data_IF_982859125989
#
_entry.id   IF_982859125989
#
_cell.length_a   1.000
_cell.length_b   1.000
_cell.length_c   1.000
_cell.angle_alpha   90.00
_cell.angle_beta   90.00
_cell.angle_gamma   90.00
#
_symmetry.space_group_name_H-M   'P 1'
#
loop_
_entity.id
_entity.type
_entity.pdbx_description
1 polymer ?
#
# COMPACT_ATOMS: atom_id res chain seq x y z
N UNK A 1 9.58 -2.47 2.36
CA UNK A 1 10.49 -1.57 2.04
C UNK A 1 11.43 -2.00 0.68
N UNK A 2 11.24 -3.35 0.33
CA UNK A 2 12.08 -3.88 -0.79
C UNK A 2 11.68 -2.14 -1.94
N UNK A 3 10.27 -2.65 -2.78
CA UNK A 3 10.35 -1.56 -3.73
C UNK A 3 10.70 -0.49 -3.82
N UNK A 4 10.59 0.32 -2.37
CA UNK A 4 11.13 1.58 -2.15
C UNK A 4 12.63 1.67 -2.17
N UNK A 5 13.56 0.30 -1.66
CA UNK A 5 15.09 0.80 -2.00
C UNK A 5 15.94 -0.04 -3.01
N UNK A 6 14.71 -0.99 -4.09
CA UNK A 6 15.05 -1.04 -5.57
C UNK A 6 14.97 0.31 -6.00
N UNK A 7 13.83 1.19 -5.98
CA UNK A 7 13.79 2.57 -6.69
C UNK A 7 14.80 3.72 -6.23
N UNK A 8 15.11 3.57 -5.22
CA UNK A 8 16.22 4.48 -4.39
C UNK A 8 17.87 4.03 -4.74
N UNK A 9 17.55 2.79 -5.30
CA UNK A 9 19.24 2.09 -5.58
C UNK A 9 19.23 2.60 -7.27
N UNK A 10 18.25 2.17 -8.12
CA UNK A 10 18.15 2.94 -9.29
C UNK A 10 17.90 4.04 -9.79
N UNK A 11 17.52 5.01 -9.18
CA UNK A 11 17.43 6.41 -8.90
C UNK A 11 18.99 7.17 -8.42
N UNK A 12 19.49 6.55 -7.39
CA UNK A 12 20.43 7.19 -6.94
C UNK A 12 20.00 8.39 -5.95
N UNK A 13 19.05 7.59 -5.41
CA UNK A 13 18.48 8.54 -4.16
C UNK A 13 19.23 8.36 -2.92
N UNK A 14 19.25 9.06 -2.16
CA UNK A 14 20.30 9.12 -0.96
C UNK A 14 19.34 8.21 0.39
N UNK A 15 19.77 7.85 1.58
CA UNK A 15 18.95 7.62 2.60
C UNK A 15 18.17 8.56 3.04
N UNK A 16 18.13 9.46 3.10
CA UNK A 16 17.18 10.51 3.71
C UNK A 16 15.91 10.46 2.49
N UNK A 17 16.03 10.13 1.35
CA UNK A 17 14.82 10.69 0.20
C UNK A 17 14.21 8.99 0.79
N UNK A 18 14.84 7.62 1.12
CA UNK A 18 14.66 6.54 1.36
C UNK A 18 13.78 6.50 2.59
N UNK A 19 14.22 7.19 3.81
CA UNK A 19 13.43 7.06 5.02
C UNK A 19 12.04 8.30 5.00
N UNK A 20 12.16 9.24 4.23
CA UNK A 20 11.15 10.24 3.83
C UNK A 20 9.67 9.48 3.41
N UNK A 21 10.12 8.51 1.94
CA UNK A 21 9.45 7.30 1.06
C UNK A 21 8.99 6.35 2.34
N UNK A 22 9.83 5.74 2.94
CA UNK A 22 9.15 4.73 3.91
C UNK A 22 8.25 5.31 4.81
N UNK A 23 8.94 6.04 5.53
CA UNK A 23 7.93 6.64 6.56
C UNK A 23 6.77 7.12 5.84
N UNK A 24 6.23 7.66 4.84
CA UNK A 24 5.09 7.69 4.05
C UNK A 24 4.44 6.41 3.76
N UNK A 25 5.14 5.45 3.05
CA UNK A 25 4.67 4.44 2.74
C UNK A 25 4.14 3.58 4.18
N UNK A 26 4.72 3.66 5.25
CA UNK A 26 4.06 3.14 6.44
C UNK A 26 2.84 4.02 6.95
N UNK A 27 2.82 5.23 7.00
CA UNK A 27 1.71 6.11 7.39
C UNK A 27 0.39 5.95 6.67
N UNK A 28 0.69 5.57 5.10
CA UNK A 28 -0.60 5.18 4.13
C UNK A 28 -0.98 3.66 5.30
N UNK A 29 -0.50 3.23 4.95
CA UNK A 29 0.04 2.15 5.20
C UNK A 29 -0.86 1.02 6.75
N UNK A 30 -0.33 1.77 7.30
CA UNK A 30 -1.53 1.74 8.72
C UNK A 30 -2.98 2.30 8.71
N UNK A 31 -3.00 3.41 8.58
CA UNK A 31 -3.62 4.31 8.45
C UNK A 31 -4.70 3.75 7.46
N UNK A 32 -4.44 3.16 6.64
CA UNK A 32 -5.60 2.50 5.72
C UNK A 32 -6.39 0.62 6.54
N UNK A 33 -5.52 0.57 7.14
CA UNK A 33 -5.33 -0.74 8.21
C UNK A 33 -6.72 -0.60 9.20
N UNK A 34 -6.50 0.60 10.04
CA UNK A 34 -7.18 0.78 10.72
C UNK A 34 -8.76 1.43 9.97
N UNK A 35 -8.60 2.44 8.94
CA UNK A 35 -10.02 2.59 8.57
C UNK A 35 -10.73 1.02 7.97
N UNK A 36 -10.05 0.58 7.31
CA UNK A 36 -10.68 -0.48 6.56
C UNK A 36 -9.91 -2.04 6.67
N UNK A 37 -11.13 -2.80 7.39
CA UNK A 37 -10.59 -4.29 7.84
C UNK A 37 -10.69 -4.99 6.47
N UNK A 38 -9.74 -5.04 5.66
CA UNK A 38 -10.13 -5.71 3.88
C UNK A 38 -10.25 -7.55 4.66
N UNK A 39 -9.75 -8.35 5.31
CA UNK A 39 -10.77 -9.52 6.04
C UNK A 39 -11.72 -9.53 6.60
N UNK A 40 -12.32 -8.71 6.57
CA UNK A 40 -14.01 -8.59 6.82
C UNK A 40 -14.76 -8.52 5.37
N UNK A 41 -14.06 -8.50 4.38
CA UNK A 41 -14.60 -8.61 2.81
C UNK A 41 -13.76 -9.49 2.11
N UNK A 42 -12.89 -10.98 2.72
CA UNK A 42 -12.44 -11.62 2.02
C UNK A 42 -11.43 -11.31 0.65
N UNK A 43 -11.10 -9.74 1.38
CA UNK A 43 -9.90 -9.03 0.19
C UNK A 43 -8.26 -9.58 1.46
N UNK A 44 -7.61 -9.85 0.21
CA UNK A 44 -5.57 -10.14 0.35
C UNK A 44 -5.10 -8.57 1.11
N UNK A 45 -4.50 -8.92 1.39
CA UNK A 45 -4.32 -7.37 2.49
C UNK A 45 -3.37 -6.34 1.47
N UNK A 46 -2.68 -7.19 0.45
CA UNK A 46 -2.22 -6.50 -0.33
C UNK A 46 -2.68 -5.31 -1.56
N UNK A 47 -3.87 -5.86 -1.18
CA UNK A 47 -4.60 -4.06 -1.62
C UNK A 47 -4.35 -3.00 -1.12
N UNK A 48 -3.80 -2.89 0.10
CA UNK A 48 -3.18 -1.81 0.95
C UNK A 48 -2.28 -1.58 0.59
N UNK A 49 -1.22 -2.61 0.79
CA UNK A 49 0.46 -2.39 0.04
C UNK A 49 0.05 -1.83 -0.93
N UNK A 50 -0.30 -2.11 -2.70
CA UNK A 50 0.02 -1.31 -3.76
C UNK A 50 -0.20 0.33 -3.19
N UNK A 51 -1.17 0.69 -2.98
CA UNK A 51 -1.38 2.21 -2.62
C UNK A 51 -0.52 2.84 -1.61
N UNK A 52 0.10 2.08 -0.31
CA UNK A 52 0.73 2.92 -0.01
C UNK A 52 2.64 2.62 -0.21
N UNK A 53 2.97 1.38 -1.18
CA UNK A 53 4.23 1.64 -1.70
C UNK A 53 3.92 2.55 -2.99
N UNK A 54 3.35 2.80 -3.70
CA UNK A 54 2.80 3.94 -4.56
C UNK A 54 3.00 4.77 -3.94
N UNK A 55 2.39 5.43 -2.95
CA UNK A 55 2.63 7.00 -2.18
C UNK A 55 4.14 6.77 -1.51
N UNK A 56 4.48 5.91 -0.95
CA UNK A 56 6.08 6.34 -0.79
C UNK A 56 7.26 6.03 -1.61
N UNK A 57 6.84 5.46 -2.67
CA UNK A 57 7.93 5.73 -4.15
C UNK A 57 8.03 7.15 -4.34
N UNK A 58 6.36 7.54 -4.55
CA UNK A 58 6.23 8.82 -5.38
C UNK A 58 6.95 9.96 -4.26
N UNK A 59 6.56 9.98 -3.10
CA UNK A 59 7.51 10.98 -1.92
C UNK A 59 8.83 10.66 -1.64
N UNK A 60 9.29 9.47 -2.62
CA UNK A 60 11.27 9.37 -2.11
C UNK A 60 11.59 9.65 -3.36
N UNK A 61 10.97 9.67 -4.63
CA UNK A 61 11.04 10.31 -5.88
C UNK A 61 10.85 12.06 -5.51
N UNK A 62 10.06 12.56 -4.89
CA UNK A 62 9.70 13.77 -4.87
C UNK A 62 8.68 14.24 -5.74
N UNK A 63 7.75 13.23 -6.10
CA UNK A 63 6.78 13.46 -7.04
C UNK A 63 5.50 14.64 -6.91
N UNK A 64 5.37 15.44 -7.78
CA UNK A 64 3.92 16.15 -6.77
C UNK A 64 3.06 15.64 -6.56
N UNK A 65 1.92 15.76 -6.22
CA UNK A 65 0.61 15.28 -5.37
C UNK A 65 -0.18 14.94 -6.65
N UNK A 66 -0.26 15.43 -8.14
CA UNK A 66 -1.36 15.10 -8.57
C UNK A 66 -0.56 13.51 -9.00
N UNK A 67 0.42 13.47 -9.15
CA UNK A 67 1.18 12.37 -9.75
C UNK A 67 1.07 11.34 -8.59
N UNK A 68 1.19 11.32 -7.75
CA UNK A 68 1.52 10.06 -6.43
C UNK A 68 -0.34 9.67 -6.25
N UNK A 69 -1.30 10.79 -6.23
CA UNK A 69 -2.83 10.50 -6.25
C UNK A 69 -2.75 9.77 -7.15
N UNK A 70 -2.94 10.26 -8.97
CA UNK A 70 -2.59 9.02 -9.86
C UNK A 70 -2.02 7.52 -9.69
N UNK A 71 -0.60 7.84 -9.17
CA UNK A 71 -0.33 6.36 -8.67
C UNK A 71 -0.87 5.11 -8.08
N UNK A 72 -1.29 5.80 -7.05
CA UNK A 72 -2.01 5.74 -5.58
C UNK A 72 -3.41 4.79 -5.93
N UNK A 73 -4.31 5.72 -7.07
CA UNK A 73 -5.49 5.11 -7.59
C UNK A 73 -4.97 3.70 -8.75
N UNK A 74 -3.84 4.09 -9.54
CA UNK A 74 -3.50 2.50 -10.55
C UNK A 74 -3.27 1.58 -9.83
N UNK A 75 -2.23 1.62 -8.36
CA UNK A 75 -1.71 0.88 -7.70
C UNK A 75 -3.10 0.22 -7.27
N UNK A 76 -3.98 0.50 -6.37
CA UNK A 76 -5.00 0.28 -5.93
C UNK A 76 -5.98 -1.10 -6.74
N UNK A 77 -6.24 -0.42 -8.17
CA UNK A 77 -6.55 -0.97 -9.25
C UNK A 77 -6.26 -2.52 -9.70
N UNK A 78 -4.98 -2.38 -9.61
CA UNK A 78 -3.86 -3.68 -10.07
C UNK A 78 -3.61 -4.56 -8.68
N UNK A 79 -3.59 -4.35 -7.59
CA UNK A 79 -3.35 -5.04 -6.45
C UNK A 79 -4.70 -5.56 -5.35
N UNK A 80 -6.30 -5.67 -5.93
CA UNK A 80 -7.14 -6.08 -5.43
C UNK A 80 -7.27 -7.66 -5.55
N UNK A 81 -7.23 -8.35 -4.98
CA UNK A 81 -7.26 -9.98 -5.13
C UNK A 81 -7.55 -10.47 -4.14
N UNK A 82 -8.28 -12.09 -3.97
CA UNK A 82 -9.32 -12.35 -2.95
C UNK A 82 -8.01 -12.89 -1.70
N UNK A 83 -8.70 -13.12 -0.50
CA UNK A 83 -7.81 -13.69 0.38
C UNK A 83 -7.85 -15.51 0.40
N UNK A 84 -8.01 -15.81 -1.27
CA UNK A 84 -8.00 -17.34 -1.23
C UNK A 84 -6.26 -17.87 -1.19
N UNK A 85 -5.46 -16.74 -1.28
CA UNK A 85 -4.25 -17.20 -1.48
C UNK A 85 -3.28 -17.63 -0.06
N UNK A 86 -4.65 -16.74 0.87
CA UNK A 86 -4.21 -17.47 2.62
C UNK A 86 -4.74 -18.25 3.19
N UNK A 87 -5.45 -19.11 2.42
CA UNK A 87 -7.09 -20.21 2.90
C UNK A 87 -6.53 -21.48 2.15
N UNK A 88 -7.18 -22.38 2.70
CA UNK A 88 -7.13 -23.58 2.00
C UNK A 88 -5.58 -24.43 1.75
N UNK A 89 -5.05 -24.78 0.59
CA UNK A 89 -4.01 -25.48 0.28
C UNK A 89 -3.16 -24.05 -0.07
N UNK A 90 -2.10 -24.31 1.18
CA UNK A 90 -0.86 -22.59 0.98
C UNK A 90 -0.12 -22.78 -0.22
N UNK A 91 -0.03 -22.04 -1.28
CA UNK A 91 0.95 -21.81 -2.03
C UNK A 91 2.09 -21.51 -2.33
N UNK A 92 3.03 -20.71 -2.85
CA UNK A 92 4.08 -20.43 -2.67
C UNK A 92 3.37 -19.13 -3.44
N UNK A 93 1.99 -18.55 -3.43
CA UNK A 93 1.99 -16.90 -4.42
C UNK A 93 1.66 -16.46 -2.89
N UNK A 94 1.55 -17.32 -1.96
CA UNK A 94 1.53 -16.54 -0.17
C UNK A 94 2.93 -15.25 -0.34
N UNK A 95 3.87 -16.29 0.01
CA UNK A 95 5.05 -15.59 -0.51
C UNK A 95 5.71 -14.20 -1.27
N UNK A 96 4.64 -14.44 -2.49
CA UNK A 96 5.35 -13.98 -4.01
C UNK A 96 4.48 -12.95 -3.47
N UNK A 97 2.83 -12.12 -3.40
CA UNK A 97 2.23 -11.60 -3.64
C UNK A 97 2.88 -10.16 -3.01
N UNK A 98 3.36 -10.32 -1.64
CA UNK A 98 3.81 -9.10 -1.48
C UNK A 98 4.75 -8.11 -2.50
N UNK A 99 5.47 -8.87 -3.01
CA UNK A 99 6.63 -8.76 -3.96
C UNK A 99 6.10 -8.46 -5.15
N UNK A 100 4.79 -8.99 -5.83
CA UNK A 100 4.36 -8.71 -6.81
C UNK A 100 3.47 -7.29 -6.49
N UNK A 101 2.86 -6.91 -5.57
CA UNK A 101 1.92 -6.05 -5.38
C UNK A 101 3.22 -4.46 -5.08
N UNK A 102 4.43 -4.96 -4.70
CA UNK A 102 5.60 -4.01 -5.00
C UNK A 102 5.92 -3.88 -6.28
N UNK A 103 6.36 -4.73 -7.21
CA UNK A 103 6.19 -4.18 -8.38
C UNK A 103 4.91 -3.37 -9.13
N UNK A 104 3.91 -3.56 -9.04
CA UNK A 104 2.75 -3.18 -9.39
C UNK A 104 2.90 -1.71 -9.07
N UNK A 105 2.98 -1.64 -7.60
CA UNK A 105 3.28 -0.02 -7.03
C UNK A 105 4.48 0.70 -7.91
N UNK A 106 5.69 0.10 -8.01
CA UNK A 106 6.43 0.43 -9.27
C UNK A 106 6.06 1.30 -10.86
N UNK A 107 5.57 -0.10 -10.89
CA UNK A 107 4.73 0.39 -12.50
C UNK A 107 3.73 1.58 -12.40
N UNK A 108 3.18 1.20 -11.20
CA UNK A 108 1.82 2.40 -11.16
C UNK A 108 2.93 3.78 -11.42
N UNK A 109 3.72 4.19 -10.26
CA UNK A 109 4.33 5.45 -10.51
C UNK A 109 5.26 5.78 -11.69
N UNK A 110 5.63 4.99 -12.20
CA UNK A 110 6.35 5.13 -13.75
C UNK A 110 5.24 5.26 -14.75
N UNK A 111 4.60 4.72 -15.06
CA UNK A 111 3.32 5.22 -15.74
C UNK A 111 2.62 6.59 -15.81
N UNK A 112 2.72 6.76 -14.00
CA UNK A 112 1.55 8.22 -14.11
C UNK A 112 3.21 9.56 -13.91
N UNK A 113 4.04 9.14 -13.91
CA UNK A 113 5.41 9.83 -14.54
C UNK A 113 5.36 10.31 -16.25
N UNK A 114 4.92 9.01 -16.60
CA UNK A 114 4.74 9.37 -18.35
C UNK A 114 3.49 9.90 -18.48
N UNK A 115 2.90 10.29 -17.18
CA UNK A 115 1.40 11.11 -17.69
C UNK A 115 0.55 10.37 -17.98
N UNK A 116 0.73 9.20 -17.72
CA UNK A 116 -0.73 8.34 -18.03
C UNK A 116 -1.50 8.52 -16.67
N UNK A 117 -2.96 8.45 -17.15
CA UNK A 117 -4.02 8.57 -16.36
C UNK A 117 -4.19 6.86 -15.15
N UNK A 118 -5.11 6.96 -14.28
CA UNK A 118 -5.72 6.30 -13.42
C UNK A 118 -7.49 6.01 -13.32
N UNK A 119 -7.62 4.85 -13.35
CA UNK A 119 -8.75 4.89 -12.70
C UNK A 119 -9.16 5.55 -11.54
N UNK A 120 -10.30 6.65 -11.78
CA UNK A 120 -10.11 8.05 -10.76
C UNK A 120 -11.41 8.21 -10.74
N UNK A 121 -11.74 8.93 -9.27
CA UNK A 121 -11.38 8.32 -7.86
C UNK A 121 -11.84 6.94 -7.34
N UNK A 122 -10.90 6.57 -7.13
CA UNK A 122 -10.93 4.31 -7.13
C UNK A 122 -11.60 3.87 -5.86
N UNK A 123 -11.47 4.83 -4.84
CA UNK A 123 -12.06 4.35 -3.81
C UNK A 123 -13.50 4.76 -3.88
N UNK A 124 -14.17 5.59 -4.33
CA UNK A 124 -15.30 6.58 -3.92
C UNK A 124 -16.24 6.64 -5.40
N UNK A 125 -15.40 6.16 -6.35
CA UNK A 125 -16.60 5.99 -7.56
C UNK A 125 -17.78 5.16 -7.67
N UNK A 126 -18.78 5.26 -8.83
CA UNK A 126 -19.81 4.16 -8.94
C UNK A 126 -19.22 3.17 -8.98
N UNK A 127 -18.00 2.68 -9.71
CA UNK A 127 -17.88 1.35 -10.09
C UNK A 127 -16.59 1.18 -8.70
N UNK A 128 -16.64 1.65 -7.74
CA UNK A 128 -15.08 1.96 -7.31
C UNK A 128 -14.84 0.50 -5.99
N UNK A 129 -14.14 0.93 -5.44
CA UNK A 129 -13.19 -0.29 -4.63
C UNK A 129 -14.49 -0.20 -3.20
N UNK A 130 -14.95 0.78 -2.80
CA UNK A 130 -15.72 0.86 -1.48
C UNK A 130 -17.16 0.26 -1.94
N UNK A 131 -17.62 0.59 -3.03
CA UNK A 131 -19.09 0.59 -3.84
C UNK A 131 -19.21 -1.10 -4.26
N UNK A 132 -18.10 -1.74 -4.76
CA UNK A 132 -18.24 -3.21 -5.02
C UNK A 132 -17.76 -4.33 -4.37
N UNK A 133 -16.61 -4.09 -3.74
CA UNK A 133 -15.60 -4.76 -3.02
C UNK A 133 -15.89 -4.50 -1.13
N UNK A 134 -16.34 -3.59 -0.86
CA UNK A 134 -16.09 -3.66 0.64
C UNK A 134 -17.98 -3.07 1.00
N UNK A 135 -18.22 -2.40 1.07
CA UNK A 135 -19.88 -2.30 2.08
C UNK A 135 -20.42 -1.69 1.12
N UNK A 136 -20.34 -1.56 0.13
CA UNK A 136 -21.40 -0.47 -0.53
C UNK A 136 -21.28 0.94 -1.13
N UNK A 137 -22.03 1.13 -1.96
CA UNK A 137 -21.45 2.72 -2.74
C UNK A 137 -22.28 3.92 -1.30
N UNK A 138 -23.34 3.38 -0.57
CA UNK A 138 -22.84 4.07 0.73
C UNK A 138 -22.40 4.54 1.84
N UNK A 139 -21.39 3.31 2.26
CA UNK A 139 -20.63 3.18 3.00
C UNK A 139 -19.62 4.22 2.92
N UNK A 140 -18.79 4.43 3.74
CA UNK A 140 -18.17 5.68 4.60
C UNK A 140 -16.92 5.52 5.11
N UNK A 141 -15.40 5.73 5.00
CA UNK A 141 -14.48 5.08 5.46
C UNK A 141 -13.90 6.45 6.08
N UNK A 142 -13.43 6.46 7.27
CA UNK A 142 -12.30 7.52 7.35
C UNK A 142 -10.89 7.35 8.05
N UNK A 143 -10.01 7.54 7.28
CA UNK A 143 -8.93 7.36 6.91
C UNK A 143 -8.23 7.89 8.13
N UNK A 144 -7.43 7.90 9.28
CA UNK A 144 -6.85 8.81 10.00
C UNK A 144 -5.45 9.73 9.80
N UNK A 145 -5.17 10.35 8.59
CA UNK A 145 -3.98 10.75 8.00
C UNK A 145 -4.27 11.90 8.92
N UNK A 146 -2.77 12.46 9.06
CA UNK A 146 -2.43 13.78 9.99
C UNK A 146 -2.48 14.83 8.83
N UNK A 147 -2.61 16.10 9.51
CA UNK A 147 -2.56 16.93 9.17
C UNK A 147 -0.92 17.74 8.70
N UNK A 148 -1.96 18.49 7.34
CA UNK A 148 -0.49 18.94 6.49
C UNK A 148 0.58 19.58 7.65
N UNK A 149 1.60 19.28 7.21
CA UNK A 149 2.95 19.70 8.67
C UNK A 149 2.86 18.97 9.93
N UNK A 150 2.14 18.33 10.18
CA UNK A 150 1.96 17.07 11.12
C UNK A 150 2.98 16.03 10.65
N UNK A 151 4.03 15.13 12.35
CA UNK A 151 5.23 14.47 11.34
C UNK A 151 4.35 13.05 10.90
N UNK A 152 4.79 12.12 9.92
CA UNK A 152 4.01 10.83 10.21
C UNK A 152 4.63 10.07 11.11
N UNK A 153 3.66 9.94 12.02
CA UNK A 153 4.46 8.62 12.81
C UNK A 153 3.34 6.88 13.11
N UNK A 154 2.48 6.96 12.33
CA UNK A 154 1.96 5.54 12.27
C UNK A 154 2.47 4.18 12.47
N UNK A 155 3.66 4.24 12.11
CA UNK A 155 5.30 3.38 11.89
C UNK A 155 5.40 3.10 13.68
N UNK A 156 5.25 4.37 14.17
CA UNK A 156 5.62 4.16 15.58
C UNK A 156 4.10 2.82 16.78
N UNK A 157 3.23 2.84 15.57
CA UNK A 157 2.23 1.91 16.21
C UNK A 157 2.36 0.38 15.75
N UNK A 158 3.51 -0.13 14.94
CA UNK A 158 3.87 -1.43 14.61
C UNK A 158 4.82 -1.44 14.92
N UNK A 159 5.05 -3.23 15.42
CA UNK A 159 6.25 -3.61 15.51
C UNK A 159 7.22 -4.05 14.22
N UNK A 160 8.03 -5.10 14.53
CA UNK A 160 8.59 -5.33 13.91
C UNK A 160 8.83 -6.99 14.58
N UNK A 161 9.07 -8.24 13.80
CA UNK A 161 8.90 -9.80 14.60
C UNK A 161 10.45 -9.79 15.10
N UNK A 162 10.38 -10.39 16.38
CA UNK A 162 11.74 -10.84 17.06
C UNK A 162 12.31 -11.89 16.33
N UNK A 163 11.32 -12.66 15.52
CA UNK A 163 12.01 -14.23 14.79
C UNK A 163 11.55 -14.17 13.73
N UNK A 164 12.27 -14.52 12.74
CA UNK A 164 11.86 -14.91 11.16
C UNK A 164 10.85 -15.90 11.32
N UNK A 165 9.44 -16.02 11.91
CA UNK A 165 8.24 -17.18 12.23
C UNK A 165 7.36 -16.42 11.80
N UNK A 166 5.67 -17.43 11.70
CA UNK A 166 4.56 -16.25 11.64
C UNK A 166 4.26 -15.99 12.87
N UNK A 167 3.87 -14.67 12.46
CA UNK A 167 3.01 -13.97 14.25
C UNK A 167 2.96 -14.68 15.14
N UNK A 168 1.76 -15.56 15.42
CA UNK A 168 0.96 -16.62 16.28
C UNK A 168 2.08 -17.34 16.69
N UNK A 169 3.46 -17.59 15.86
CA UNK A 169 4.39 -18.72 16.63
C UNK A 169 5.57 -17.69 17.56
N UNK A 170 5.80 -16.29 17.70
CA UNK A 170 6.10 -15.46 18.27
C UNK A 170 6.80 -16.23 19.55
N UNK A 171 5.57 -16.08 20.21
CA UNK A 171 5.63 -16.46 21.65
C UNK A 171 5.82 -17.80 21.80
N UNK A 172 5.91 -18.63 21.02
CA UNK A 172 6.46 -20.03 20.93
C UNK A 172 8.21 -20.44 21.01
N UNK A 173 8.71 -19.52 20.85
CA UNK A 173 10.14 -19.49 20.48
C UNK A 173 10.92 -18.61 21.07
#
# INVERSE_FOLDING_TARGET
IPPLLAVAQQTGKNGADLIRGLATGYEIQINLVKAICLHAHKIDHIAHLGPSAAAGIGTLLGLNTETVYQSVQQALHTTVSTRQSRKGEISSWKAFAPSHAGKLAIEAVDRCMRGEGAPSPIYEGEDSFIAWILDGPEATYAVPLPEAGEPKRAILESYTKEHSAEYQSQALI
#
